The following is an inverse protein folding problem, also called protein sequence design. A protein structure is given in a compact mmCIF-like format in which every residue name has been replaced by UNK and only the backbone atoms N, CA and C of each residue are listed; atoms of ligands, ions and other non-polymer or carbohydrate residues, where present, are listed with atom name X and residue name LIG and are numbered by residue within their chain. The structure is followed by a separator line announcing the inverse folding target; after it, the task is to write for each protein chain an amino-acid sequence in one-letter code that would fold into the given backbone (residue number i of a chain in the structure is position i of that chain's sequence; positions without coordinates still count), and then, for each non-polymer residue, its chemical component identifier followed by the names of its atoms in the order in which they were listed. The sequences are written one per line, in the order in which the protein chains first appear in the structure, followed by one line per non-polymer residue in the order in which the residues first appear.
data_IF_372073970133
#
_entry.id   IF_372073970133
#
_cell.length_a   1.000
_cell.length_b   1.000
_cell.length_c   1.000
_cell.angle_alpha   90.00
_cell.angle_beta   90.00
_cell.angle_gamma   90.00
#
_symmetry.space_group_name_H-M   'P 1'
#
loop_
_entity.id
_entity.type
_entity.pdbx_description
1 polymer ?
#
# COMPACT_ATOMS: atom_id res chain seq x y z
N UNK A 1 14.55 -24.47 -18.82
CA UNK A 1 13.58 -23.96 -19.46
C UNK A 1 12.97 -22.13 -18.91
N UNK A 2 12.92 -21.78 -19.46
CA UNK A 2 12.79 -20.33 -20.05
C UNK A 2 11.64 -19.64 -18.75
N UNK A 3 11.33 -19.45 -18.27
CA UNK A 3 10.11 -19.35 -17.64
C UNK A 3 9.93 -17.61 -18.21
N UNK A 4 8.46 -17.38 -18.55
CA UNK A 4 8.80 -16.78 -19.48
C UNK A 4 8.37 -15.35 -18.55
N UNK A 5 8.82 -13.88 -18.32
CA UNK A 5 8.32 -12.90 -17.94
C UNK A 5 7.57 -12.47 -18.49
N UNK A 6 6.44 -12.79 -17.17
CA UNK A 6 4.60 -11.75 -17.63
C UNK A 6 4.96 -10.66 -17.66
N UNK A 7 4.18 -9.51 -18.64
CA UNK A 7 4.19 -8.24 -18.96
C UNK A 7 3.94 -8.25 -17.46
N UNK A 8 4.84 -7.16 -17.22
CA UNK A 8 4.11 -5.91 -16.42
C UNK A 8 2.40 -5.46 -16.47
N UNK A 9 1.29 -5.64 -15.42
CA UNK A 9 0.20 -5.25 -15.18
C UNK A 9 0.48 -4.00 -16.08
N UNK A 10 -0.18 -3.34 -17.08
CA UNK A 10 -0.30 -2.23 -17.63
C UNK A 10 -0.66 -1.13 -16.37
N UNK A 11 -0.01 -0.32 -16.27
CA UNK A 11 -0.04 1.30 -15.30
C UNK A 11 -1.69 1.31 -15.21
N UNK A 12 -2.69 1.49 -14.00
CA UNK A 12 -3.81 2.00 -14.11
C UNK A 12 -4.10 3.68 -14.50
N UNK A 13 -3.74 4.01 -15.46
CA UNK A 13 -4.36 5.55 -15.74
C UNK A 13 -4.45 6.31 -14.36
N UNK A 14 -4.39 7.54 -14.39
CA UNK A 14 -4.11 8.32 -13.10
C UNK A 14 -5.45 8.92 -13.08
N UNK A 15 -5.89 9.42 -14.19
CA UNK A 15 -7.49 9.99 -14.61
C UNK A 15 -8.35 8.91 -14.10
N UNK A 16 -8.14 7.66 -14.11
CA UNK A 16 -9.20 6.37 -13.48
C UNK A 16 -9.13 6.20 -11.32
N UNK A 17 -8.60 7.50 -11.13
CA UNK A 17 -8.29 7.15 -10.05
C UNK A 17 -9.28 7.38 -8.92
N UNK A 18 -9.86 6.75 -8.01
CA UNK A 18 -11.43 7.05 -7.52
C UNK A 18 -10.63 7.63 -5.24
N UNK A 19 -9.98 6.93 -5.32
CA UNK A 19 -8.98 7.28 -3.74
C UNK A 19 -9.56 8.89 -3.73
N UNK A 20 -8.58 8.96 -2.69
CA UNK A 20 -8.88 10.50 -1.50
C UNK A 20 -7.58 11.25 -2.91
N UNK A 21 -8.32 12.17 -3.07
CA UNK A 21 -7.85 13.57 -3.85
C UNK A 21 -7.28 14.71 -2.83
N UNK A 22 -6.31 15.62 -3.39
CA UNK A 22 -5.28 16.21 -1.94
C UNK A 22 -5.97 17.35 -1.87
N UNK A 23 -6.66 17.56 -0.93
CA UNK A 23 -7.34 18.74 -0.35
C UNK A 23 -6.35 20.02 -0.11
N UNK A 24 -5.28 19.81 0.06
CA UNK A 24 -3.81 20.65 0.17
C UNK A 24 -2.65 20.49 -0.33
N UNK A 25 -1.70 20.82 -1.08
CA UNK A 25 -0.50 21.09 -1.06
C UNK A 25 0.33 20.32 -0.45
N UNK A 26 -0.16 20.65 1.47
CA UNK A 26 0.27 20.49 2.38
C UNK A 26 -0.02 19.98 3.65
N UNK A 27 -0.71 18.40 2.46
CA UNK A 27 -1.56 17.14 3.43
C UNK A 27 -0.18 16.70 4.89
N UNK A 28 -0.65 16.51 5.87
CA UNK A 28 -0.47 15.59 6.14
C UNK A 28 -1.49 14.36 6.91
N UNK A 29 -0.87 12.69 6.90
CA UNK A 29 -2.06 11.52 7.01
C UNK A 29 -1.20 11.36 7.96
N UNK A 30 -1.57 10.19 8.35
CA UNK A 30 -1.08 8.99 9.60
C UNK A 30 -1.58 7.68 9.26
N UNK A 31 -0.95 6.59 9.74
CA UNK A 31 -0.84 5.07 9.80
C UNK A 31 -2.12 4.69 10.70
N UNK A 32 -3.57 4.12 10.63
CA UNK A 32 -4.55 3.77 11.03
C UNK A 32 -4.44 2.58 11.45
N UNK A 33 -3.72 1.46 11.01
CA UNK A 33 -4.22 -0.28 10.82
C UNK A 33 -2.59 -0.71 9.94
N UNK A 34 -2.27 -1.74 10.69
CA UNK A 34 -1.15 -2.34 10.32
C UNK A 34 -1.41 -3.71 10.24
N UNK A 35 -1.18 -4.20 8.80
CA UNK A 35 -1.64 -5.91 8.51
C UNK A 35 -0.05 -6.54 7.64
N UNK A 36 -0.01 -8.15 8.05
CA UNK A 36 0.83 -8.45 7.49
C UNK A 36 -0.03 -10.34 7.38
N UNK A 37 0.45 -11.16 6.54
CA UNK A 37 0.04 -12.12 5.96
C UNK A 37 0.72 -12.97 5.89
N UNK A 38 1.02 -13.79 7.00
CA UNK A 38 2.00 -14.74 6.74
C UNK A 38 2.78 -15.57 5.64
N UNK A 39 0.94 -16.17 5.47
CA UNK A 39 1.16 -16.55 3.42
C UNK A 39 -0.14 -16.53 2.98
N UNK A 40 0.15 -16.83 1.57
CA UNK A 40 -0.77 -15.99 0.49
C UNK A 40 -2.35 -16.28 0.39
N UNK A 41 -2.82 -17.24 1.53
CA UNK A 41 -4.35 -17.75 1.43
C UNK A 41 -4.91 -17.60 3.10
N UNK A 42 -3.74 -17.42 4.31
CA UNK A 42 -3.72 -17.21 5.19
C UNK A 42 -4.62 -15.28 5.52
N UNK A 43 -5.11 -15.47 6.38
CA UNK A 43 -6.15 -14.22 6.82
C UNK A 43 -4.84 -13.04 7.36
N UNK A 44 -5.05 -11.89 7.27
CA UNK A 44 -4.21 -10.93 7.63
C UNK A 44 -3.76 -10.46 8.82
N UNK A 45 -2.78 -10.72 9.61
CA UNK A 45 -2.85 -10.44 10.89
C UNK A 45 -2.71 -8.94 11.03
N UNK A 46 -2.84 -8.31 12.44
CA UNK A 46 -3.31 -6.93 12.78
C UNK A 46 -2.18 -6.73 13.66
N UNK A 47 -1.29 -6.00 13.48
CA UNK A 47 -0.07 -5.33 14.23
C UNK A 47 -0.27 -4.30 14.56
N UNK A 48 0.60 -3.80 15.84
CA UNK A 48 0.56 -2.40 16.26
C UNK A 48 2.04 -1.85 15.55
N UNK A 49 2.79 -2.56 15.42
CA UNK A 49 4.01 -1.93 15.18
C UNK A 49 4.53 -3.06 14.07
N UNK A 50 5.51 -2.90 12.77
CA UNK A 50 5.97 -4.11 12.21
C UNK A 50 7.47 -3.32 11.74
N UNK A 51 8.45 -4.19 11.56
CA UNK A 51 9.91 -3.79 11.44
C UNK A 51 9.72 -3.85 9.49
N UNK A 52 10.21 -2.61 9.13
CA UNK A 52 10.08 -2.67 7.76
C UNK A 52 11.50 -2.52 7.13
N UNK A 53 12.19 -3.49 6.27
CA UNK A 53 13.24 -3.68 5.80
C UNK A 53 13.83 -3.28 4.49
N UNK A 54 14.52 -2.73 3.57
CA UNK A 54 15.07 -2.00 2.30
C UNK A 54 14.87 -3.28 1.50
N UNK A 55 14.37 -3.31 0.61
CA UNK A 55 14.71 -4.36 -0.53
C UNK A 55 14.23 -5.45 -0.47
N UNK A 56 13.64 -5.38 1.66
CA UNK A 56 13.39 -7.33 1.70
C UNK A 56 11.58 -7.23 2.54
N UNK A 57 11.10 -5.59 2.56
CA UNK A 57 9.48 -5.78 3.05
C UNK A 57 9.23 -5.74 4.63
N UNK A 58 8.39 -5.93 4.61
CA UNK A 58 7.43 -6.13 6.29
C UNK A 58 8.01 -7.26 6.69
N UNK A 59 8.57 -7.08 8.13
CA UNK A 59 8.73 -8.45 8.76
C UNK A 59 7.72 -9.09 9.42
N UNK A 60 7.54 -10.75 8.52
CA UNK A 60 6.10 -11.63 9.11
C UNK A 60 5.42 -11.63 7.90
N UNK A 61 5.19 -10.39 6.79
CA UNK A 61 4.96 -11.04 5.58
C UNK A 61 5.17 -11.73 4.61
N UNK A 62 4.16 -12.62 3.83
CA UNK A 62 4.76 -13.51 2.97
C UNK A 62 5.46 -12.67 1.77
N UNK A 63 5.82 -11.48 1.57
CA UNK A 63 6.24 -11.15 0.63
C UNK A 63 7.65 -10.50 1.33
N UNK A 64 7.84 -10.85 2.39
CA UNK A 64 9.14 -10.97 3.10
C UNK A 64 10.53 -11.29 2.73
N UNK A 65 11.85 -10.85 2.24
CA UNK A 65 12.43 -12.02 1.62
C UNK A 65 13.74 -11.98 2.63
N UNK A 66 14.26 -13.09 2.49
CA UNK A 66 15.28 -13.67 3.76
C UNK A 66 16.83 -13.12 2.72
N UNK A 67 17.26 -13.04 1.70
CA UNK A 67 18.48 -12.96 0.55
C UNK A 67 17.96 -11.47 -0.29
N UNK A 68 18.77 -11.48 -0.80
CA UNK A 68 19.57 -10.49 -1.72
C UNK A 68 19.21 -10.50 -3.52
N UNK A 69 18.47 -12.02 -3.14
CA UNK A 69 18.25 -12.21 -4.75
C UNK A 69 16.72 -11.67 -5.46
N UNK A 70 16.30 -11.27 -4.20
CA UNK A 70 14.72 -10.44 -4.54
C UNK A 70 14.68 -8.91 -5.33
N UNK A 71 16.20 -8.69 -6.16
CA UNK A 71 16.24 -7.19 -6.64
C UNK A 71 15.04 -6.86 -7.47
N UNK A 72 14.57 -8.06 -8.50
CA UNK A 72 13.51 -7.68 -9.41
C UNK A 72 11.60 -7.76 -9.22
N UNK A 73 11.62 -7.53 -7.43
CA UNK A 73 10.65 -7.53 -6.98
C UNK A 73 10.07 -6.43 -5.91
N UNK A 74 11.16 -4.49 -5.96
CA UNK A 74 10.81 -4.13 -5.13
C UNK A 74 9.45 -3.20 -4.98
N UNK A 75 8.36 -3.56 -6.29
CA UNK A 75 7.14 -3.15 -6.31
C UNK A 75 6.41 -4.03 -5.02
N UNK A 76 6.75 -5.22 -4.94
CA UNK A 76 5.70 -5.84 -4.02
C UNK A 76 6.58 -5.86 -2.78
N UNK A 77 7.36 -5.19 -2.04
CA UNK A 77 7.36 -4.71 -0.88
C UNK A 77 6.67 -4.51 0.19
N UNK A 78 6.04 -3.33 -0.11
CA UNK A 78 4.65 -3.22 0.84
C UNK A 78 3.22 -2.19 -0.16
N UNK A 79 2.00 -2.77 0.40
CA UNK A 79 0.87 -2.16 -0.11
C UNK A 79 0.28 -1.35 1.08
N UNK A 80 -0.26 0.38 0.38
CA UNK A 80 -0.93 0.97 1.02
C UNK A 80 -2.35 1.45 0.94
N UNK A 81 -3.47 1.53 1.38
CA UNK A 81 -5.02 1.75 1.24
C UNK A 81 -5.49 2.88 1.81
N UNK A 82 -5.82 3.84 1.43
CA UNK A 82 -7.34 4.98 1.95
C UNK A 82 -8.09 4.62 3.16
N UNK A 83 -8.06 4.39 4.49
CA UNK A 83 -9.00 4.27 5.04
C UNK A 83 -10.57 4.70 4.67
N UNK A 84 -10.61 6.22 4.16
CA UNK A 84 -11.57 6.30 3.80
C UNK A 84 -12.15 5.68 2.38
N UNK A 85 -11.33 5.48 1.75
CA UNK A 85 -12.02 4.30 0.71
C UNK A 85 -12.08 3.08 1.46
N UNK A 86 -11.64 2.48 2.36
CA UNK A 86 -12.04 1.14 2.82
C UNK A 86 -13.43 1.23 3.57
N UNK A 87 -13.61 2.53 4.21
CA UNK A 87 -15.04 3.08 4.76
C UNK A 87 -15.98 3.14 4.05
N UNK A 88 -15.81 4.03 2.41
CA UNK A 88 -16.93 3.94 1.57
C UNK A 88 -17.06 2.58 1.04
N UNK A 89 -16.45 1.74 0.71
CA UNK A 89 -15.98 0.17 0.16
C UNK A 89 -17.35 -0.87 1.07
N UNK A 90 -16.53 -0.35 2.14
CA UNK A 90 -17.68 -1.09 3.47
C UNK A 90 -19.32 -0.61 3.14
N UNK A 91 -19.80 0.24 3.40
CA UNK A 91 -20.77 1.28 3.13
C UNK A 91 -21.47 0.64 2.12
N UNK A 92 -20.66 0.65 1.07
CA UNK A 92 -21.41 -0.24 -0.52
C UNK A 92 -21.41 -1.66 -0.47
N UNK A 93 -20.59 -2.56 0.51
CA UNK A 93 -21.10 -3.86 0.72
C UNK A 93 -21.98 -3.98 1.94
N UNK A 94 -22.44 -2.93 2.60
CA UNK A 94 -23.25 -3.52 3.88
C UNK A 94 -22.27 -4.09 4.83
N UNK A 95 -21.28 -3.87 5.23
CA UNK A 95 -20.71 -4.41 5.68
C UNK A 95 -19.74 -3.41 7.20
N UNK A 96 -19.18 -4.30 7.83
CA UNK A 96 -18.93 -3.15 9.48
C UNK A 96 -17.50 -2.76 8.86
N UNK A 97 -16.48 -3.54 8.45
CA UNK A 97 -15.37 -3.56 7.85
C UNK A 97 -14.54 -4.63 6.93
N UNK A 98 -13.65 -3.70 6.10
CA UNK A 98 -13.04 -4.42 5.03
C UNK A 98 -11.40 -4.33 5.05
N UNK A 99 -11.17 -3.72 6.12
CA UNK A 99 -9.57 -3.75 6.06
C UNK A 99 -8.35 -4.85 6.03
N UNK A 100 -8.70 -5.47 6.52
CA UNK A 100 -8.43 -7.00 6.51
C UNK A 100 -8.39 -7.72 5.27
N UNK A 101 -9.74 -7.72 5.10
CA UNK A 101 -10.20 -8.49 3.70
C UNK A 101 -9.42 -7.85 2.17
N UNK A 102 -9.42 -6.06 2.26
CA UNK A 102 -8.48 -5.44 1.63
C UNK A 102 -7.17 -5.99 1.22
N UNK A 103 -6.52 -6.55 1.90
CA UNK A 103 -5.47 -7.31 1.73
C UNK A 103 -4.23 -6.73 1.66
N UNK A 104 -4.56 -5.66 2.34
CA UNK A 104 -3.07 -3.91 2.20
C UNK A 104 -2.28 -4.08 3.81
N UNK A 105 -1.20 -3.70 3.52
CA UNK A 105 -0.54 -3.51 4.64
C UNK A 105 -0.66 -2.49 5.44
N UNK A 106 -0.56 -1.29 5.28
CA UNK A 106 -0.26 -0.06 5.67
C UNK A 106 -1.70 0.54 5.90
N UNK A 107 -2.82 0.71 6.35
CA UNK A 107 -4.00 1.62 6.12
C UNK A 107 -3.94 3.13 6.83
N UNK A 108 -3.88 4.09 6.07
CA UNK A 108 -3.64 5.33 5.74
C UNK A 108 -4.87 6.10 6.01
N UNK A 109 -5.04 7.47 6.77
CA UNK A 109 -6.13 8.56 6.78
C UNK A 109 -5.72 10.36 6.43
N UNK A 110 -6.05 10.44 5.82
CA UNK A 110 -5.69 11.74 5.45
C UNK A 110 -4.31 11.91 4.36
N UNK A 111 -4.48 10.96 3.72
CA UNK A 111 -2.85 10.75 2.59
C UNK A 111 -3.72 10.49 1.16
N UNK A 112 -3.42 11.16 0.32
CA UNK A 112 -4.29 11.19 -0.83
C UNK A 112 -2.96 10.19 -1.34
N UNK A 113 -3.27 9.01 -1.83
CA UNK A 113 -1.84 7.96 -2.38
C UNK A 113 -1.87 8.41 -3.63
N UNK A 114 -2.76 9.15 -4.28
CA UNK A 114 -2.35 9.69 -5.62
C UNK A 114 -0.96 10.52 -5.53
N UNK A 115 -0.83 11.28 -4.73
CA UNK A 115 0.18 11.77 -4.84
C UNK A 115 1.27 11.52 -3.90
N UNK A 116 1.53 10.24 -3.57
CA UNK A 116 2.83 9.61 -3.48
C UNK A 116 3.07 8.73 -5.06
N UNK A 117 2.51 8.91 -5.74
CA UNK A 117 3.19 8.00 -6.70
C UNK A 117 4.47 8.89 -7.47
N UNK A 118 5.33 7.44 -7.42
CA UNK A 118 6.51 7.82 -8.14
C UNK A 118 7.43 8.58 -7.56
N UNK A 119 6.87 9.42 -6.64
CA UNK A 119 7.43 10.30 -5.10
C UNK A 119 7.97 9.59 -3.89
N UNK A 120 9.03 10.23 -3.51
CA UNK A 120 9.55 9.82 -1.78
C UNK A 120 8.71 10.01 -0.95
N UNK A 121 8.69 9.41 0.41
CA UNK A 121 7.81 9.72 1.39
C UNK A 121 8.43 9.09 2.25
N UNK A 122 7.63 9.32 3.50
CA UNK A 122 8.20 8.73 5.51
C UNK A 122 6.92 8.55 5.79
N UNK A 123 6.92 7.20 6.38
CA UNK A 123 6.08 6.55 7.31
C UNK A 123 6.93 6.36 8.47
N UNK A 124 6.50 7.41 9.98
CA UNK A 124 7.40 7.92 10.95
C UNK A 124 9.14 8.11 9.99
N UNK A 125 9.64 7.35 10.62
CA UNK A 125 11.39 6.90 10.35
C UNK A 125 11.44 6.23 9.43
N UNK A 126 10.89 5.68 8.37
CA UNK A 126 10.79 4.64 7.00
C UNK A 126 10.63 5.71 6.05
N UNK A 127 11.71 5.59 5.24
CA UNK A 127 11.78 6.32 3.67
C UNK A 127 11.24 5.17 3.05
N UNK A 128 10.22 5.34 2.10
CA UNK A 128 9.41 4.62 0.85
C UNK A 128 9.62 5.35 -0.35
N UNK A 129 9.43 4.74 -1.20
CA UNK A 129 8.83 5.21 -2.87
C UNK A 129 7.78 4.91 -2.86
N UNK A 130 6.73 5.59 -3.61
CA UNK A 130 5.17 5.33 -4.30
C UNK A 130 5.67 4.15 -5.95
N UNK A 131 5.08 3.53 -6.37
CA UNK A 131 5.92 2.59 -7.21
C UNK A 131 4.85 2.80 -8.28
N UNK A 132 3.45 2.12 -8.24
CA UNK A 132 2.41 2.26 -9.17
C UNK A 132 1.32 2.15 -8.31
N UNK A 133 -0.24 2.35 -8.74
CA UNK A 133 -1.18 2.56 -8.07
C UNK A 133 -1.56 1.03 -8.48
N UNK A 134 -2.64 0.31 -7.17
CA UNK A 134 -2.86 -0.70 -6.85
C UNK A 134 -4.23 -1.10 -7.49
N UNK A 135 -4.24 -2.17 -8.39
CA UNK A 135 -5.83 -2.45 -8.86
C UNK A 135 -6.15 -4.16 -7.76
N UNK A 136 -7.42 -3.99 -7.76
CA UNK A 136 -8.11 -5.23 -7.33
C UNK A 136 -7.69 -6.47 -8.19
N UNK A 137 -7.57 -7.63 -8.03
CA UNK A 137 -7.32 -9.09 -8.86
C UNK A 137 -8.17 -9.86 -8.72
N UNK A 138 -8.70 -10.84 -9.24
CA UNK A 138 -9.79 -11.80 -8.90
C UNK A 138 -9.19 -12.95 -7.75
N UNK A 139 -7.30 -12.81 -7.50
CA UNK A 139 -7.12 -13.52 -6.13
C UNK A 139 -7.95 -13.20 -4.97
N UNK A 140 -8.36 -11.44 -4.69
CA UNK A 140 -8.53 -11.05 -3.70
C UNK A 140 -9.86 -11.32 -3.37
N UNK A 141 -10.85 -11.12 -4.69
CA UNK A 141 -12.14 -12.39 -4.21
C UNK A 141 -12.34 -13.28 -3.88
N UNK A 142 -10.87 -14.63 -4.20
CA UNK A 142 -11.23 -15.73 -3.76
C UNK A 142 -10.98 -15.93 -2.18
N UNK A 143 -9.97 -15.10 -1.75
CA UNK A 143 -9.23 -14.51 -0.98
C UNK A 143 -9.88 -14.00 0.62
N UNK A 144 -10.71 -12.89 -0.37
CA UNK A 144 -11.33 -12.20 0.83
C UNK A 144 -12.81 -13.26 1.30
N UNK A 145 -13.26 -14.01 0.53
CA UNK A 145 -14.65 -14.72 0.38
C UNK A 145 -15.81 -13.26 0.94
N UNK A 146 -15.34 -12.58 0.17
CA UNK A 146 -16.42 -11.27 0.23
C UNK A 146 -16.55 -11.03 -1.37
N UNK A 147 -18.26 -11.08 -1.68
CA UNK A 147 -18.64 -10.54 -2.88
C UNK A 147 -18.87 -9.39 -3.24
N UNK A 148 -18.53 -8.86 -4.07
CA UNK A 148 -18.56 -7.50 -4.91
C UNK A 148 -17.49 -6.73 -4.63
N UNK A 149 -16.26 -7.02 -3.30
CA UNK A 149 -15.51 -6.39 -3.27
C UNK A 149 -14.47 -5.83 -4.52
N UNK A 150 -13.65 -6.81 -5.54
CA UNK A 150 -13.79 -6.21 -6.56
C UNK A 150 -14.34 -5.13 -7.19
N UNK A 151 -15.54 -4.82 -7.29
CA UNK A 151 -16.14 -3.57 -7.75
C UNK A 151 -15.89 -2.56 -6.67
N UNK A 152 -16.05 -2.94 -5.39
CA UNK A 152 -15.86 -1.65 -4.31
C UNK A 152 -14.74 -1.35 -4.43
N UNK A 153 -13.70 -1.74 -4.81
CA UNK A 153 -11.99 -1.60 -4.71
C UNK A 153 -11.31 -1.40 -5.92
N UNK A 154 -12.52 -1.06 -7.06
CA UNK A 154 -11.92 -0.70 -8.65
C UNK A 154 -11.10 0.83 -8.36
N UNK A 155 -9.97 0.75 -8.84
CA UNK A 155 -9.99 2.18 -9.12
C UNK A 155 -9.68 2.93 -8.05
N UNK A 156 -9.45 2.38 -6.89
CA UNK A 156 -9.50 2.48 -5.43
C UNK A 156 -8.29 1.76 -4.60
N UNK A 157 -7.57 1.02 -5.01
CA UNK A 157 -7.31 -0.48 -4.21
C UNK A 157 -6.01 -0.19 -3.56
N UNK A 158 -5.41 1.25 -4.03
CA UNK A 158 -4.21 1.62 -2.91
C UNK A 158 -3.28 1.84 -3.64
N UNK A 159 -1.90 1.96 -3.46
CA UNK A 159 -0.84 2.15 -3.98
C UNK A 159 0.44 0.71 -3.45
N UNK A 160 1.08 0.77 -4.82
CA UNK A 160 2.66 -0.44 -4.33
C UNK A 160 3.80 0.72 -3.78
N UNK A 161 4.31 0.03 -2.92
CA UNK A 161 5.46 1.34 -2.27
C UNK A 161 6.82 0.49 -2.34
N UNK A 162 7.93 1.17 -2.60
CA UNK A 162 9.22 0.47 -2.34
C UNK A 162 9.94 0.53 -1.24
N UNK A 163 10.38 -0.17 -0.31
CA UNK A 163 10.99 0.56 1.63
C UNK A 163 12.61 0.85 1.21
N UNK A 164 12.83 2.40 1.25
CA UNK A 164 14.23 2.56 0.85
C UNK A 164 15.13 2.60 2.19
N UNK A 165 14.48 2.76 3.31
CA UNK A 165 15.15 2.63 4.46
C UNK A 165 14.53 1.39 5.68
N UNK A 166 15.59 0.97 6.58
CA UNK A 166 15.10 0.10 7.44
C UNK A 166 14.57 0.84 8.77
N UNK A 167 13.21 0.14 9.36
CA UNK A 167 12.80 1.01 10.60
C UNK A 167 12.08 0.42 11.11
N UNK A 168 10.73 0.68 12.20
CA UNK A 168 9.68 0.16 12.48
C UNK A 168 9.09 1.24 12.10
N UNK A 169 7.81 0.97 11.59
CA UNK A 169 6.25 1.62 11.39
C UNK A 169 5.16 1.35 12.55
N UNK A 170 4.46 2.22 13.25
CA UNK A 170 4.12 1.78 14.28
C UNK A 170 2.33 2.59 14.10
N UNK A 171 1.17 1.97 14.54
CA UNK A 171 0.04 3.00 14.23
C UNK A 171 0.28 4.11 15.03
N UNK A 172 -0.36 4.94 14.16
CA UNK A 172 -0.12 6.25 14.33
C UNK A 172 0.92 7.16 14.27
N UNK A 173 2.03 6.43 13.44
CA UNK A 173 2.66 7.12 12.68
C UNK A 173 2.36 8.41 11.93
N UNK A 174 2.83 9.38 11.67
CA UNK A 174 3.00 10.26 10.22
C UNK A 174 3.29 9.86 8.95
N UNK A 175 2.65 10.48 8.01
CA UNK A 175 2.90 10.17 6.50
C UNK A 175 3.12 11.62 5.76
N UNK A 176 4.09 12.05 5.34
CA UNK A 176 4.66 13.05 4.76
C UNK A 176 5.42 13.04 3.63
N UNK A 177 5.11 13.44 2.54
CA UNK A 177 6.03 13.67 1.62
C UNK A 177 7.48 14.16 2.12
N UNK A 178 8.15 13.58 1.39
CA UNK A 178 10.07 13.99 1.52
C UNK A 178 10.10 15.25 0.86
N UNK A 179 10.10 16.42 1.23
CA UNK A 179 10.52 17.55 0.79
C UNK A 179 11.76 17.45 0.74
N UNK A 180 12.55 17.36 -0.82
CA UNK A 180 13.69 17.52 -1.27
C UNK A 180 14.45 19.03 -1.06
N UNK A 181 15.21 19.35 -0.56
CA UNK A 181 16.00 20.76 -0.01
C UNK A 181 16.52 21.48 -1.54
N UNK A 182 16.51 20.08 -2.49
CA UNK A 182 17.81 20.79 -3.57
C UNK A 182 16.55 21.84 -4.74
N UNK A 183 15.02 21.70 -4.56
CA UNK A 183 14.24 22.36 -5.40
C UNK A 183 13.78 23.94 -4.80
N UNK A 184 14.32 23.92 -3.96
CA UNK A 184 13.83 25.60 -3.05
C UNK A 184 14.49 26.56 -3.42
N UNK A 185 15.46 26.53 -4.36
CA UNK A 185 16.63 28.08 -5.00
C UNK A 185 16.47 27.58 -6.52
N UNK A 186 15.25 28.40 -7.08
CA UNK A 186 15.48 29.15 -8.22
C UNK A 186 14.45 30.16 -8.60
#
# INVERSE_FOLDING_TARGET
MTEAIRPMPEEMPVELWRGVKPSSPAWQGRVVSLFVAPKSAEEMVSLSNVRAMADRGLEGDRFFRDSWNAINRSDKAVSLIEDEVLELAAAELGVESIAQKSRRNIVTRGVPLIDLLHREFVVGNVRMRGIRLFEPCPHLVKVSKLPGIFKALNHRSGLKAAILSDGIIRVGDSIALQVNPAVATA
#
